data_IF_953512418044
#
_entry.id   IF_953512418044
#
_cell.length_a   1.000
_cell.length_b   1.000
_cell.length_c   1.000
_cell.angle_alpha   90.00
_cell.angle_beta   90.00
_cell.angle_gamma   90.00
#
_symmetry.space_group_name_H-M   'P 1'
#
loop_
_entity.id
_entity.type
_entity.pdbx_description
1 polymer ?
#
# COMPACT_ATOMS: atom_id res chain seq x y z
N UNK A 1 -0.49 -64.90 33.69
CA UNK A 1 -0.23 -64.57 31.98
C UNK A 1 -1.35 -63.24 31.36
N UNK A 2 -2.08 -63.10 32.17
CA UNK A 2 -3.31 -61.71 31.79
C UNK A 2 -2.90 -60.25 32.17
N UNK A 3 -1.81 -60.10 32.96
CA UNK A 3 -1.50 -58.14 33.27
C UNK A 3 -0.31 -57.97 31.44
N UNK A 4 0.25 -59.25 31.06
CA UNK A 4 1.38 -58.96 30.03
C UNK A 4 0.27 -58.37 28.36
N UNK A 5 -0.51 -59.14 28.40
CA UNK A 5 -0.99 -58.72 27.05
C UNK A 5 -1.99 -57.37 27.42
N UNK A 6 -2.23 -57.34 28.66
CA UNK A 6 -3.13 -55.89 28.93
C UNK A 6 -1.88 -54.72 28.80
N UNK A 7 -0.83 -54.87 29.88
CA UNK A 7 0.09 -53.84 29.06
C UNK A 7 0.68 -53.52 27.49
N UNK A 8 0.31 -54.52 26.95
CA UNK A 8 1.01 -54.70 25.51
C UNK A 8 -0.11 -54.08 24.78
N UNK A 9 -1.39 -53.86 24.94
CA UNK A 9 -2.44 -53.63 24.13
C UNK A 9 -2.31 -52.35 24.41
N UNK A 10 -2.37 -51.77 25.66
CA UNK A 10 -2.02 -50.09 26.11
C UNK A 10 -0.97 -49.64 25.34
N UNK A 11 -0.18 -50.15 25.10
CA UNK A 11 1.53 -49.73 25.01
C UNK A 11 0.90 -49.18 23.42
N UNK A 12 0.69 -50.19 22.45
CA UNK A 12 -0.11 -50.16 20.92
C UNK A 12 -0.75 -49.04 20.88
N UNK A 13 -1.97 -48.73 21.59
CA UNK A 13 -2.89 -47.87 21.82
C UNK A 13 -2.19 -46.62 21.93
N UNK A 14 -1.69 -45.87 22.98
CA UNK A 14 -0.75 -44.81 22.68
C UNK A 14 0.15 -44.67 21.91
N UNK A 15 0.76 -45.66 21.35
CA UNK A 15 1.74 -45.45 20.19
C UNK A 15 0.87 -44.99 18.86
N UNK A 16 -0.52 -45.47 18.63
CA UNK A 16 -1.45 -45.73 17.29
C UNK A 16 -1.81 -43.83 17.86
N UNK A 17 -2.46 -43.69 18.68
CA UNK A 17 -2.44 -41.84 19.38
C UNK A 17 -1.53 -41.04 19.01
N UNK A 18 -0.14 -41.40 19.50
CA UNK A 18 1.21 -40.44 19.31
C UNK A 18 0.95 -40.34 17.77
N UNK A 19 1.05 -41.64 16.82
CA UNK A 19 0.97 -41.23 15.52
C UNK A 19 -0.05 -40.25 14.91
N UNK A 20 -1.19 -40.64 15.01
CA UNK A 20 -2.38 -39.85 14.40
C UNK A 20 -2.35 -38.61 14.77
N UNK A 21 -1.51 -37.93 16.10
CA UNK A 21 -1.04 -36.78 16.30
C UNK A 21 -0.12 -36.01 15.58
N UNK A 22 0.59 -36.86 15.35
CA UNK A 22 2.02 -36.06 14.31
C UNK A 22 0.93 -36.11 13.04
N UNK A 23 0.58 -36.98 12.42
CA UNK A 23 -0.24 -37.19 10.85
C UNK A 23 -1.43 -35.48 10.88
N UNK A 24 -1.99 -35.54 12.21
CA UNK A 24 -2.68 -34.11 12.11
C UNK A 24 -1.88 -32.72 12.22
N UNK A 25 -0.75 -32.49 13.00
CA UNK A 25 -0.08 -31.67 13.15
C UNK A 25 0.70 -31.12 11.70
N UNK A 26 0.99 -32.31 11.04
CA UNK A 26 1.73 -31.86 9.56
C UNK A 26 0.77 -31.68 8.63
N UNK A 27 -0.67 -32.12 8.87
CA UNK A 27 -1.66 -31.57 7.42
C UNK A 27 -1.83 -30.19 7.67
N UNK A 28 -1.72 -29.44 9.39
CA UNK A 28 -2.34 -28.06 9.41
C UNK A 28 -1.11 -27.12 8.72
N UNK A 29 0.42 -27.42 9.06
CA UNK A 29 1.53 -26.46 8.36
C UNK A 29 2.20 -26.77 7.06
N UNK A 30 1.75 -27.80 5.75
CA UNK A 30 2.39 -27.48 5.05
C UNK A 30 1.44 -27.73 3.47
N UNK A 31 0.66 -26.39 3.64
CA UNK A 31 -0.02 -26.18 2.43
C UNK A 31 1.01 -24.66 2.56
N UNK A 32 1.85 -24.50 1.95
CA UNK A 32 2.86 -23.60 1.88
C UNK A 32 1.87 -22.54 0.78
N UNK A 33 1.36 -21.17 1.45
CA UNK A 33 0.50 -21.11 0.65
C UNK A 33 1.33 -20.19 -1.18
N UNK A 34 0.60 -20.83 -1.86
CA UNK A 34 0.46 -20.62 -3.43
C UNK A 34 0.53 -19.54 -3.98
N UNK A 35 0.94 -18.39 -2.66
CA UNK A 35 1.36 -16.75 -3.66
C UNK A 35 2.65 -16.47 -3.42
N UNK A 36 2.96 -15.90 -4.65
CA UNK A 36 4.30 -15.73 -4.64
C UNK A 36 4.64 -14.26 -5.18
N UNK A 37 5.81 -13.91 -4.89
CA UNK A 37 5.64 -12.61 -5.08
C UNK A 37 5.80 -11.82 -5.97
N UNK A 38 5.53 -10.62 -6.80
CA UNK A 38 5.89 -9.83 -8.05
C UNK A 38 6.78 -8.41 -7.44
N UNK A 39 6.72 -7.89 -8.75
CA UNK A 39 7.48 -6.61 -8.68
C UNK A 39 6.70 -5.45 -8.98
N UNK A 40 6.26 -4.84 -8.24
CA UNK A 40 5.04 -3.65 -8.18
C UNK A 40 6.33 -2.33 -8.89
N UNK A 41 5.98 -1.48 -9.77
CA UNK A 41 5.99 -0.31 -10.35
C UNK A 41 5.48 0.76 -10.31
N UNK A 42 5.60 2.04 -10.60
CA UNK A 42 4.87 3.01 -10.34
C UNK A 42 5.52 4.21 -11.50
N UNK A 43 4.84 4.42 -12.35
CA UNK A 43 5.01 4.73 -13.52
C UNK A 43 4.83 6.37 -13.43
N UNK A 44 4.60 7.21 -12.29
CA UNK A 44 4.19 8.42 -11.97
C UNK A 44 5.31 8.53 -11.13
N UNK A 45 6.32 9.91 -11.05
CA UNK A 45 7.40 10.08 -9.84
C UNK A 45 6.94 11.03 -8.90
N UNK A 46 6.97 11.23 -8.01
CA UNK A 46 7.06 12.34 -7.02
C UNK A 46 5.97 12.29 -6.26
N UNK A 47 4.75 13.14 -5.56
CA UNK A 47 3.94 12.88 -5.05
C UNK A 47 2.47 12.68 -5.61
N UNK A 48 1.37 11.90 -4.88
CA UNK A 48 0.44 11.86 -5.35
C UNK A 48 -0.45 12.88 -4.33
N UNK A 49 -0.90 13.52 -5.31
CA UNK A 49 -2.47 14.82 -5.08
C UNK A 49 -3.75 14.10 -4.31
N UNK A 50 -4.73 14.65 -3.70
CA UNK A 50 -5.88 14.46 -3.51
C UNK A 50 -6.51 14.76 -4.87
N UNK A 51 -8.04 13.38 -4.84
CA UNK A 51 -8.14 13.39 -6.19
C UNK A 51 -7.61 13.42 -7.25
N UNK A 52 -6.32 12.32 -6.91
CA UNK A 52 -5.50 12.14 -8.72
C UNK A 52 -6.08 10.97 -8.42
N UNK A 53 -5.81 10.25 -9.61
CA UNK A 53 -5.56 8.92 -10.19
C UNK A 53 -4.20 8.20 -9.82
N UNK A 54 -3.99 7.03 -9.35
CA UNK A 54 -2.77 6.48 -8.68
C UNK A 54 -2.66 5.18 -9.72
N UNK A 55 -2.01 5.37 -10.55
CA UNK A 55 -1.45 3.62 -11.33
C UNK A 55 -0.20 3.24 -11.11
N UNK A 56 -0.17 1.70 -10.54
CA UNK A 56 0.73 1.35 -10.11
C UNK A 56 0.68 -0.37 -11.30
N UNK A 57 1.55 -0.55 -11.59
CA UNK A 57 2.21 -1.77 -13.16
C UNK A 57 2.74 -2.56 -11.83
N UNK A 58 2.22 -4.17 -11.82
CA UNK A 58 2.53 -4.96 -11.49
C UNK A 58 3.34 -6.06 -12.35
N UNK A 59 4.30 -6.67 -12.34
CA UNK A 59 4.97 -7.80 -13.27
C UNK A 59 5.20 -8.97 -12.36
N UNK A 60 4.75 -10.18 -12.95
CA UNK A 60 4.84 -11.49 -12.38
C UNK A 60 5.95 -12.35 -13.24
N UNK A 61 7.05 -11.19 -14.32
CA UNK A 61 8.42 -11.62 -15.33
C UNK A 61 8.55 -12.61 -14.47
N UNK A 62 9.66 -13.79 -15.37
CA UNK A 62 9.87 -15.26 -14.81
C UNK A 62 9.04 -16.03 -14.57
N UNK A 63 7.90 -16.20 -14.83
CA UNK A 63 7.02 -16.73 -14.67
C UNK A 63 6.42 -17.72 -15.82
N UNK A 64 7.04 -18.88 -15.66
CA UNK A 64 7.22 -20.25 -16.94
C UNK A 64 5.23 -20.65 -17.15
N UNK A 65 4.50 -19.45 -17.71
CA UNK A 65 3.08 -20.00 -17.59
C UNK A 65 2.53 -19.26 -18.36
N UNK A 66 2.95 -19.74 -19.88
CA UNK A 66 2.07 -19.58 -21.25
C UNK A 66 0.86 -19.83 -21.33
N UNK A 67 -0.18 -19.10 -21.26
CA UNK A 67 -1.71 -19.15 -21.35
C UNK A 67 -2.51 -19.87 -19.91
N UNK A 68 -1.33 -19.05 -19.10
CA UNK A 68 -2.72 -19.98 -17.58
C UNK A 68 -2.88 -18.48 -16.96
N UNK A 69 -3.98 -17.99 -16.66
CA UNK A 69 -4.42 -16.70 -15.69
C UNK A 69 -3.95 -16.75 -14.59
N UNK A 70 -3.26 -16.04 -13.68
CA UNK A 70 -2.95 -15.62 -12.21
C UNK A 70 -3.93 -15.05 -11.87
N UNK A 71 -4.51 -15.24 -10.59
CA UNK A 71 -4.64 -14.15 -9.58
C UNK A 71 -3.50 -13.15 -8.83
N UNK A 72 -3.50 -12.20 -9.73
CA UNK A 72 -2.37 -10.87 -9.08
C UNK A 72 -3.04 -9.94 -7.87
N UNK A 73 -2.54 -10.16 -7.21
CA UNK A 73 -3.10 -9.30 -5.60
C UNK A 73 -2.09 -7.98 -5.52
N UNK A 74 -2.55 -6.82 -5.46
CA UNK A 74 -2.39 -5.68 -4.84
C UNK A 74 -2.30 -5.58 -3.00
N UNK A 75 -1.32 -5.55 -3.04
CA UNK A 75 -1.34 -5.41 -1.22
C UNK A 75 -1.05 -4.04 -0.80
N UNK A 76 -1.27 -3.94 0.21
CA UNK A 76 -1.32 -2.38 1.28
C UNK A 76 -1.11 -2.56 2.57
N UNK A 77 0.12 -2.43 3.13
CA UNK A 77 0.87 -2.94 4.98
C UNK A 77 0.73 -4.32 4.70
N UNK A 78 0.79 -5.09 3.62
CA UNK A 78 0.92 -6.74 3.79
C UNK A 78 -0.37 -7.19 3.60
N UNK A 79 -1.61 -6.91 3.59
CA UNK A 79 -3.17 -7.03 3.37
C UNK A 79 -3.58 -6.90 2.01
N UNK A 80 -4.11 -8.01 1.11
CA UNK A 80 -4.35 -7.62 0.07
C UNK A 80 -6.20 -6.99 0.44
N UNK A 81 -5.84 -5.65 -1.06
CA UNK A 81 -6.49 -4.71 -1.00
C UNK A 81 -7.27 -4.61 -2.30
N UNK A 82 -7.12 -5.49 -3.32
CA UNK A 82 -7.32 -5.34 -4.60
C UNK A 82 -6.89 -6.68 -5.68
N UNK A 83 -7.68 -7.13 -6.42
CA UNK A 83 -7.13 -8.80 -6.98
C UNK A 83 -8.11 -8.54 -8.77
N UNK A 84 -6.87 -8.64 -9.58
CA UNK A 84 -6.93 -8.55 -10.84
C UNK A 84 -6.61 -10.37 -11.97
N UNK A 85 -7.44 -11.03 -12.03
CA UNK A 85 -6.83 -12.35 -12.95
C UNK A 85 -6.66 -12.11 -14.32
N UNK A 86 -5.49 -12.52 -14.46
CA UNK A 86 -4.72 -12.24 -16.07
C UNK A 86 -4.42 -13.23 -16.72
N UNK A 87 -3.88 -12.93 -18.00
CA UNK A 87 -3.13 -14.01 -18.64
C UNK A 87 -1.37 -13.52 -19.14
N UNK A 88 -1.67 -11.66 -18.67
CA UNK A 88 -0.32 -11.02 -18.98
C UNK A 88 0.54 -10.92 -17.77
N UNK A 89 1.70 -10.80 -18.08
CA UNK A 89 3.25 -10.52 -16.78
C UNK A 89 2.45 -9.26 -16.01
N UNK A 90 2.08 -8.23 -17.12
CA UNK A 90 1.72 -7.05 -16.48
C UNK A 90 0.67 -6.57 -16.23
N UNK A 91 0.36 -5.80 -15.34
CA UNK A 91 -0.50 -5.87 -14.48
C UNK A 91 -0.88 -4.73 -14.12
N UNK A 92 -2.12 -3.87 -14.33
CA UNK A 92 -2.29 -2.53 -13.96
C UNK A 92 -3.49 -2.24 -13.01
N UNK A 93 -2.75 -1.79 -11.87
CA UNK A 93 -4.10 -1.23 -11.09
C UNK A 93 -4.42 0.50 -11.01
N UNK A 94 -5.23 0.93 -11.29
CA UNK A 94 -5.57 1.86 -11.57
C UNK A 94 -6.60 2.10 -9.75
N UNK A 95 -6.07 3.28 -8.91
CA UNK A 95 -7.00 3.74 -7.81
C UNK A 95 -7.35 4.91 -8.12
N UNK A 96 -8.56 5.09 -8.51
CA UNK A 96 -9.02 6.44 -8.96
C UNK A 96 -9.19 7.45 -7.77
N UNK A 97 -9.58 8.68 -8.28
CA UNK A 97 -9.79 9.57 -7.25
C UNK A 97 -9.15 9.56 -5.34
N UNK A 98 -7.44 9.33 -5.37
CA UNK A 98 -7.20 8.72 -3.98
C UNK A 98 -7.12 10.16 -3.12
N UNK A 99 -7.22 9.31 -1.87
CA UNK A 99 -7.57 10.19 -0.58
C UNK A 99 -6.27 9.56 0.25
N UNK A 100 -6.18 10.46 1.71
CA UNK A 100 -5.41 9.46 2.91
C UNK A 100 -5.80 8.48 2.94
N UNK A 101 -6.44 8.34 2.68
CA UNK A 101 -6.74 6.63 3.08
C UNK A 101 -6.06 6.19 2.33
N UNK A 102 -5.49 6.06 1.33
CA UNK A 102 -4.63 5.44 0.60
C UNK A 102 -3.27 5.25 1.13
N UNK A 103 -2.76 5.95 1.90
CA UNK A 103 -1.75 5.94 2.56
C UNK A 103 -1.36 4.75 2.80
N UNK A 104 0.32 4.50 2.37
CA UNK A 104 0.71 3.41 2.98
C UNK A 104 1.86 2.53 1.70
N UNK A 105 2.71 1.54 2.46
CA UNK A 105 3.49 0.57 1.68
C UNK A 105 2.49 -0.18 0.77
N UNK A 106 2.65 0.06 -0.75
CA UNK A 106 2.15 -0.93 -1.46
C UNK A 106 3.27 -1.97 -2.46
N UNK A 107 2.68 -3.27 -2.56
CA UNK A 107 3.39 -4.12 -2.88
C UNK A 107 2.37 -5.08 -3.97
N UNK A 108 2.65 -6.29 -4.55
CA UNK A 108 1.86 -7.17 -5.02
C UNK A 108 2.62 -8.64 -5.09
N UNK A 109 1.85 -9.47 -5.02
CA UNK A 109 1.98 -11.34 -4.92
C UNK A 109 0.91 -11.48 -6.00
N UNK A 110 1.03 -12.91 -6.60
CA UNK A 110 0.24 -13.23 -7.35
C UNK A 110 0.09 -15.04 -7.07
N UNK A 111 -0.90 -15.29 -7.27
CA UNK A 111 -1.47 -16.94 -7.33
C UNK A 111 -1.73 -17.65 -8.55
N UNK A 112 -1.75 -18.75 -9.00
CA UNK A 112 -2.34 -19.75 -9.92
C UNK A 112 -3.69 -20.17 -9.34
N UNK A 113 -3.96 -20.28 -8.05
CA UNK A 113 -5.63 -20.15 -7.15
C UNK A 113 -5.94 -18.92 -6.85
N UNK A 114 -7.46 -19.11 -6.56
CA UNK A 114 -7.97 -17.77 -6.35
C UNK A 114 -8.14 -17.70 -4.87
N UNK A 115 -7.72 -16.97 -4.42
CA UNK A 115 -7.76 -16.72 -3.03
C UNK A 115 -8.58 -15.66 -2.17
N UNK A 116 -9.73 -15.15 -1.40
CA UNK A 116 -10.46 -13.89 -1.22
C UNK A 116 -9.50 -13.41 -0.59
N UNK A 117 -9.64 -11.70 -0.93
CA UNK A 117 -8.56 -10.70 -0.06
C UNK A 117 -8.49 -10.92 0.95
N UNK A 118 -9.32 -11.02 1.69
CA UNK A 118 -9.17 -11.00 3.75
C UNK A 118 -8.15 -12.11 4.18
N UNK A 119 -8.08 -13.58 2.99
CA UNK A 119 -7.31 -14.23 3.43
C UNK A 119 -5.98 -14.18 2.87
N UNK A 120 -5.36 -13.29 1.95
CA UNK A 120 -4.09 -13.28 1.28
C UNK A 120 -3.50 -11.87 1.92
N UNK A 121 -2.27 -12.13 2.71
CA UNK A 121 -0.62 -11.77 3.42
C UNK A 121 0.10 -12.02 2.71
N UNK A 122 0.85 -10.87 2.29
CA UNK A 122 2.01 -10.97 1.35
C UNK A 122 2.83 -9.91 1.21
N UNK A 123 4.13 -10.07 0.62
CA UNK A 123 5.16 -9.46 0.65
C UNK A 123 5.62 -9.64 -1.12
N UNK A 124 5.62 -8.45 -1.76
CA UNK A 124 6.46 -8.65 -3.16
C UNK A 124 7.94 -8.65 -3.21
N UNK A 125 8.12 -8.60 -4.37
CA UNK A 125 9.82 -8.64 -4.36
C UNK A 125 10.18 -7.27 -4.02
N UNK A 126 9.33 -5.97 -4.30
CA UNK A 126 9.67 -4.61 -3.71
C UNK A 126 8.25 -3.94 -3.11
N UNK A 127 8.19 -2.83 -2.43
CA UNK A 127 7.05 -2.15 -1.87
C UNK A 127 7.50 -0.30 -2.60
N UNK A 128 6.40 0.04 -2.61
CA UNK A 128 6.15 1.47 -3.00
C UNK A 128 5.54 2.20 -1.97
N UNK A 129 6.28 2.94 -1.40
CA UNK A 129 5.63 3.97 0.03
C UNK A 129 4.62 4.91 -0.82
N UNK A 130 3.39 5.17 -0.77
CA UNK A 130 2.20 6.07 -1.32
C UNK A 130 1.84 7.24 -0.28
N UNK A 131 1.77 8.36 -0.01
CA UNK A 131 1.94 9.36 0.38
C UNK A 131 0.84 10.64 -0.37
N UNK A 132 -0.73 10.50 0.57
CA UNK A 132 -0.99 11.37 -0.71
C UNK A 132 -0.98 12.71 0.09
N UNK A 133 -1.24 14.05 -0.81
CA UNK A 133 -0.61 15.17 -0.15
C UNK A 133 -2.24 15.91 -0.36
N UNK A 134 -2.26 17.14 0.49
CA UNK A 134 -3.65 17.87 -0.46
C UNK A 134 -3.72 18.96 -1.06
N UNK A 135 -4.20 19.13 -1.77
CA UNK A 135 -3.62 20.04 -3.05
C UNK A 135 -3.50 21.80 -2.51
N UNK A 136 -4.80 21.73 -1.26
CA UNK A 136 -4.11 23.29 -0.47
C UNK A 136 -2.98 23.09 0.49
N UNK A 137 -2.12 23.62 0.56
CA UNK A 137 -0.46 23.37 1.40
C UNK A 137 -0.81 24.41 2.12
N UNK A 138 -0.82 24.27 3.18
CA UNK A 138 -0.42 24.90 4.39
C UNK A 138 0.80 25.67 4.60
N UNK A 139 0.71 27.70 4.36
CA UNK A 139 1.84 27.91 3.70
C UNK A 139 1.77 29.36 5.75
N UNK A 140 2.89 29.37 5.98
CA UNK A 140 3.12 30.65 6.57
C UNK A 140 2.72 31.88 5.75
N UNK A 141 2.73 33.06 6.56
CA UNK A 141 2.37 34.60 5.92
C UNK A 141 3.07 35.13 7.03
N UNK A 142 3.73 35.99 6.70
CA UNK A 142 4.55 37.30 7.38
C UNK A 142 4.07 38.52 6.60
N UNK A 143 4.10 39.73 7.36
CA UNK A 143 4.01 40.68 6.79
C UNK A 143 5.59 41.21 6.93
N UNK A 144 5.47 41.62 5.84
CA UNK A 144 7.11 42.34 5.07
C UNK A 144 7.40 43.88 6.14
N UNK A 145 7.66 43.87 7.28
CA UNK A 145 7.80 44.82 8.21
C UNK A 145 6.84 45.04 9.48
N UNK A 146 6.14 46.05 9.74
CA UNK A 146 5.55 46.24 11.03
C UNK A 146 3.76 45.26 10.90
N UNK A 147 3.80 44.91 12.48
CA UNK A 147 2.31 44.28 12.32
C UNK A 147 1.30 45.23 12.11
N UNK A 148 1.79 46.66 12.38
CA UNK A 148 0.99 47.66 12.47
C UNK A 148 0.61 48.67 11.61
N UNK A 149 0.00 48.92 10.91
CA UNK A 149 -0.16 50.02 9.46
C UNK A 149 -0.98 51.16 10.01
N UNK A 150 -0.78 52.32 9.33
CA UNK A 150 -1.66 53.58 9.25
C UNK A 150 -2.17 53.24 8.29
N UNK A 151 -3.98 53.55 8.13
CA UNK A 151 -5.06 53.70 7.07
C UNK A 151 -4.16 53.89 5.59
N UNK A 152 -4.71 53.60 4.80
CA UNK A 152 -4.12 53.76 3.55
C UNK A 152 -2.29 53.30 2.66
N UNK A 153 -1.75 53.06 4.08
CA UNK A 153 -0.87 52.15 3.86
C UNK A 153 -0.46 51.07 3.04
N UNK A 154 0.10 50.18 2.13
CA UNK A 154 0.62 49.15 1.44
C UNK A 154 1.08 48.42 2.39
N UNK A 155 0.68 47.17 2.52
CA UNK A 155 1.27 45.62 3.47
C UNK A 155 1.23 45.24 2.42
N UNK A 156 2.77 44.25 2.26
CA UNK A 156 3.61 43.45 1.29
C UNK A 156 3.25 42.29 2.33
N UNK A 157 3.09 40.90 1.88
CA UNK A 157 3.00 39.62 3.08
C UNK A 157 4.26 39.42 2.34
N UNK A 158 4.95 38.03 2.86
CA UNK A 158 5.75 37.22 2.96
C UNK A 158 4.72 35.79 2.24
N UNK A 159 4.99 34.98 2.33
CA UNK A 159 4.39 33.86 1.91
C UNK A 159 5.42 32.57 1.62
N UNK A 160 5.34 31.45 2.20
CA UNK A 160 6.32 30.53 2.69
C UNK A 160 5.99 28.89 2.91
N UNK A 161 6.32 28.10 2.06
CA UNK A 161 5.69 27.05 1.99
C UNK A 161 6.36 25.95 3.27
N UNK A 162 5.88 25.77 4.34
CA UNK A 162 6.49 25.09 5.19
C UNK A 162 6.84 23.47 5.30
N UNK A 163 6.44 23.15 4.30
CA UNK A 163 6.06 21.53 3.89
C UNK A 163 7.61 21.21 3.38
N UNK A 164 8.17 20.31 4.15
CA UNK A 164 9.91 19.80 3.35
C UNK A 164 9.71 19.08 2.35
N UNK A 165 8.59 18.01 2.30
CA UNK A 165 8.19 17.53 0.86
C UNK A 165 7.96 17.89 -0.03
N UNK A 166 7.68 19.24 -0.29
CA UNK A 166 7.49 20.32 -1.13
C UNK A 166 8.37 21.04 -1.82
N UNK A 167 9.38 21.13 -1.03
CA UNK A 167 10.99 21.36 -1.17
C UNK A 167 11.82 20.97 -2.25
N UNK A 168 11.42 19.91 -2.14
CA UNK A 168 11.99 19.13 -3.20
C UNK A 168 11.85 18.84 -4.42
N UNK A 169 12.92 19.13 -5.30
CA UNK A 169 13.64 19.67 -7.05
C UNK A 169 12.28 18.76 -7.96
N UNK A 170 10.86 18.41 -7.51
CA UNK A 170 9.71 18.20 -8.42
C UNK A 170 8.46 18.98 -8.38
N UNK A 171 8.29 20.31 -7.97
CA UNK A 171 7.49 21.46 -8.13
C UNK A 171 8.31 22.42 -9.25
N UNK A 172 7.89 21.29 -9.93
CA UNK A 172 8.28 22.56 -10.95
C UNK A 172 7.08 23.02 -11.99
N UNK A 173 5.53 23.03 -11.14
CA UNK A 173 4.25 22.99 -11.25
C UNK A 173 4.21 24.67 -10.52
N UNK A 174 3.55 25.72 -11.25
CA UNK A 174 3.20 26.73 -11.01
C UNK A 174 2.51 26.24 -9.36
N UNK A 175 2.65 26.74 -8.34
CA UNK A 175 1.91 26.82 -7.25
C UNK A 175 1.27 28.27 -7.24
N UNK A 176 0.29 28.16 -7.04
CA UNK A 176 -0.50 29.64 -6.90
C UNK A 176 -0.57 29.56 -5.36
N UNK A 177 -0.59 31.27 -4.78
CA UNK A 177 -0.67 31.62 -3.68
C UNK A 177 -1.85 32.38 -3.41
N UNK A 178 -2.57 31.95 -2.39
CA UNK A 178 -4.10 32.33 -2.09
C UNK A 178 -4.07 33.26 -0.68
N UNK A 179 -3.98 34.55 -0.65
CA UNK A 179 -4.22 35.52 0.10
C UNK A 179 -5.65 35.80 0.72
N UNK A 180 -5.54 34.71 1.83
CA UNK A 180 -6.94 34.38 2.59
C UNK A 180 -7.12 35.65 3.95
N UNK A 181 -8.21 35.79 4.12
CA UNK A 181 -8.79 36.99 5.26
C UNK A 181 -10.01 36.20 5.76
N UNK A 182 -10.42 35.61 7.37
CA UNK A 182 -10.96 35.39 7.85
C UNK A 182 -11.44 33.93 6.63
N UNK A 183 -10.83 33.35 6.42
CA UNK A 183 -11.14 32.28 5.60
C UNK A 183 -11.46 32.53 3.76
N UNK A 184 -11.93 33.61 3.74
CA UNK A 184 -12.31 34.27 2.13
C UNK A 184 -10.70 34.36 1.29
N UNK A 185 -10.99 34.05 0.51
CA UNK A 185 -9.59 34.92 -0.84
C UNK A 185 -9.94 35.73 -1.53
N UNK A 186 -8.60 36.45 -1.04
CA UNK A 186 -8.90 38.17 -1.71
C UNK A 186 -7.99 38.19 -2.81
N UNK A 187 -7.10 37.62 -2.54
CA UNK A 187 -6.08 37.96 -3.91
C UNK A 187 -5.33 36.20 -4.34
N UNK A 188 -4.98 36.36 -5.61
CA UNK A 188 -4.54 35.08 -6.37
C UNK A 188 -3.54 35.38 -7.06
N UNK A 189 -1.87 35.29 -6.74
CA UNK A 189 -0.91 35.20 -7.20
C UNK A 189 -0.19 33.78 -7.77
#
# INVERSE_FOLDING_TARGET
MFLKEFNTMITFILILCAISQETMVQTATKKAQDILPATIFWRNTGMIILDSDLILTCSTHGRDTEHRPVHVYLCKNGDAVEMIKSTKELIIFTLKSVNTQQNGNYSCVFSETYHELQKVRGKGDNSISIQVIDRILPADILPKGSRTVKQGEIVEFKCTILDPRIQTKYVKTLVHSYLCKNGNALQMQ
#
